data_IF_370242766492
#
_entry.id   IF_370242766492
#
_cell.length_a   1.000
_cell.length_b   1.000
_cell.length_c   1.000
_cell.angle_alpha   90.00
_cell.angle_beta   90.00
_cell.angle_gamma   90.00
#
_symmetry.space_group_name_H-M   'P 1'
#
loop_
_entity.id
_entity.type
_entity.pdbx_description
1 polymer ?
#
# COMPACT_ATOMS: atom_id res chain seq x y z
N UNK A 1 -1.41 57.84 -1.74
CA UNK A 1 -1.33 56.21 -2.11
C UNK A 1 -1.08 55.81 -3.29
N UNK A 2 -0.81 56.59 -4.57
CA UNK A 2 0.41 55.80 -5.68
C UNK A 2 1.92 55.44 -5.48
N UNK A 3 1.92 55.72 -4.93
CA UNK A 3 3.47 55.67 -4.72
C UNK A 3 4.04 54.31 -3.62
N UNK A 4 3.52 53.67 -3.18
CA UNK A 4 3.32 52.60 -1.85
C UNK A 4 3.13 51.56 -2.98
N UNK A 5 1.73 51.07 -4.00
CA UNK A 5 2.18 50.58 -5.06
C UNK A 5 3.06 50.19 -6.26
N UNK A 6 4.04 51.04 -6.25
CA UNK A 6 5.21 51.29 -7.72
C UNK A 6 6.29 50.29 -6.86
N UNK A 7 6.40 50.57 -5.46
CA UNK A 7 7.55 50.38 -4.94
C UNK A 7 7.59 48.58 -4.04
N UNK A 8 5.76 48.00 -4.18
CA UNK A 8 5.41 46.78 -3.78
C UNK A 8 5.97 46.33 -5.59
N UNK A 9 5.39 47.09 -6.48
CA UNK A 9 5.66 46.20 -7.66
C UNK A 9 6.87 45.99 -8.10
N UNK A 10 8.06 46.66 -7.74
CA UNK A 10 9.69 46.64 -7.72
C UNK A 10 10.25 45.59 -7.22
N UNK A 11 9.74 45.61 -6.31
CA UNK A 11 10.12 44.36 -5.37
C UNK A 11 9.99 42.92 -5.47
N UNK A 12 8.62 42.81 -6.42
CA UNK A 12 7.81 41.52 -6.94
C UNK A 12 8.69 41.05 -7.91
N UNK A 13 9.38 41.90 -8.59
CA UNK A 13 9.87 41.81 -9.90
C UNK A 13 11.07 41.22 -9.94
N UNK A 14 11.94 42.03 -7.93
CA UNK A 14 13.38 41.56 -8.29
C UNK A 14 13.46 40.26 -7.64
N UNK A 15 12.08 39.64 -6.82
CA UNK A 15 11.98 37.98 -6.58
C UNK A 15 12.03 37.01 -7.39
N UNK A 16 11.78 36.96 -8.54
CA UNK A 16 11.98 36.16 -9.77
C UNK A 16 12.88 36.40 -10.62
N UNK A 17 14.26 36.98 -10.15
CA UNK A 17 15.82 36.85 -10.73
C UNK A 17 16.38 36.15 -10.18
N UNK A 18 15.95 35.19 -9.11
CA UNK A 18 17.31 34.32 -8.63
C UNK A 18 17.17 32.99 -8.50
N UNK A 19 16.33 31.77 -9.56
CA UNK A 19 15.89 30.67 -9.65
C UNK A 19 16.44 30.19 -10.84
N UNK A 20 17.99 30.41 -11.65
CA UNK A 20 18.60 29.75 -11.96
C UNK A 20 20.09 29.57 -11.41
N UNK A 21 20.15 28.55 -10.37
CA UNK A 21 21.33 28.10 -10.15
C UNK A 21 21.15 26.72 -9.65
N UNK A 22 21.02 25.62 -11.09
CA UNK A 22 21.30 24.42 -10.82
C UNK A 22 21.55 23.73 -12.02
N UNK A 23 22.77 22.59 -11.96
CA UNK A 23 23.70 22.01 -13.35
C UNK A 23 24.30 21.94 -13.69
N UNK A 24 25.81 21.99 -13.16
CA UNK A 24 26.76 21.64 -14.12
C UNK A 24 27.78 20.47 -13.63
N UNK A 25 27.38 19.18 -14.61
CA UNK A 25 28.01 17.94 -14.56
C UNK A 25 29.16 17.75 -15.36
N UNK A 26 30.20 17.67 -14.75
CA UNK A 26 31.43 17.37 -15.63
C UNK A 26 32.26 15.83 -15.58
N UNK A 27 32.22 15.30 -16.39
CA UNK A 27 32.56 13.98 -16.49
C UNK A 27 34.42 14.50 -15.83
N UNK A 28 35.24 13.19 -15.45
CA UNK A 28 36.00 12.20 -16.14
C UNK A 28 36.65 11.19 -15.12
N UNK A 29 36.33 9.84 -15.61
CA UNK A 29 37.39 8.72 -15.50
C UNK A 29 38.51 8.28 -14.43
N UNK A 30 38.75 6.87 -14.52
CA UNK A 30 38.90 6.27 -13.46
C UNK A 30 41.13 5.85 -13.46
N UNK A 31 41.01 5.27 -12.30
CA UNK A 31 41.76 4.14 -11.80
C UNK A 31 42.03 3.54 -10.47
N UNK A 32 42.56 2.70 -9.78
CA UNK A 32 42.66 1.79 -8.79
C UNK A 32 43.41 2.38 -7.54
N UNK A 33 42.75 1.25 -6.54
CA UNK A 33 43.83 0.00 -5.82
C UNK A 33 43.28 -0.21 -4.28
N UNK A 34 43.62 -1.71 -3.96
CA UNK A 34 43.24 -2.72 -3.64
C UNK A 34 43.70 -2.19 -1.66
N UNK A 35 43.14 -2.51 -0.95
CA UNK A 35 43.40 -3.72 0.06
C UNK A 35 42.75 -4.03 1.34
N UNK A 36 42.76 -5.53 1.41
CA UNK A 36 42.28 -5.85 2.05
C UNK A 36 43.49 -6.30 3.22
N UNK A 37 42.98 -7.15 4.46
CA UNK A 37 43.48 -8.67 4.86
C UNK A 37 42.68 -8.50 6.14
N UNK A 38 42.11 -9.88 6.01
CA UNK A 38 41.80 -11.62 5.91
C UNK A 38 42.14 -12.15 7.57
N UNK A 39 40.81 -13.10 7.63
CA UNK A 39 41.12 -14.33 7.69
C UNK A 39 39.65 -14.78 8.91
N UNK A 40 39.39 -15.92 8.50
CA UNK A 40 39.51 -17.26 8.21
C UNK A 40 38.47 -18.11 7.89
N UNK A 41 38.48 -19.42 7.01
CA UNK A 41 38.47 -20.43 7.12
C UNK A 41 38.22 -21.39 8.17
N UNK A 42 37.07 -22.82 7.68
CA UNK A 42 37.21 -23.36 6.65
C UNK A 42 35.72 -24.65 7.10
N UNK A 43 35.51 -25.27 6.71
CA UNK A 43 34.65 -26.24 6.03
C UNK A 43 34.30 -27.59 7.23
N UNK A 44 33.18 -27.94 7.46
CA UNK A 44 32.51 -29.57 7.07
C UNK A 44 31.43 -29.10 8.00
N UNK A 45 30.61 -30.38 6.80
CA UNK A 45 28.81 -30.55 6.91
C UNK A 45 29.25 -32.12 7.09
N UNK A 46 28.70 -32.30 8.53
CA UNK A 46 28.13 -34.29 8.59
C UNK A 46 26.93 -34.09 9.37
N UNK A 47 25.76 -34.55 8.38
CA UNK A 47 24.48 -35.17 8.51
C UNK A 47 24.18 -35.53 10.43
N UNK A 48 23.11 -35.02 10.55
CA UNK A 48 22.25 -35.91 11.72
C UNK A 48 21.25 -35.80 10.83
N UNK A 49 20.94 -37.12 10.19
CA UNK A 49 19.40 -37.46 10.53
C UNK A 49 18.27 -37.14 11.50
N UNK A 50 17.61 -36.38 11.75
CA UNK A 50 16.43 -35.62 12.88
C UNK A 50 15.31 -36.00 11.99
N UNK A 51 14.41 -36.87 12.64
CA UNK A 51 13.38 -37.32 12.40
C UNK A 51 12.73 -36.18 12.50
N UNK A 52 12.19 -35.22 11.93
CA UNK A 52 11.03 -34.24 12.16
C UNK A 52 9.69 -35.17 11.43
N UNK A 53 8.99 -35.50 12.43
CA UNK A 53 8.25 -35.85 12.48
C UNK A 53 7.04 -34.81 12.34
N UNK A 54 6.33 -34.63 10.82
CA UNK A 54 5.19 -32.87 10.82
C UNK A 54 4.60 -33.56 11.91
N UNK A 55 4.47 -32.84 13.01
CA UNK A 55 4.04 -32.14 13.89
C UNK A 55 3.05 -30.82 13.02
N UNK A 56 2.12 -31.38 12.33
CA UNK A 56 0.82 -30.39 11.91
C UNK A 56 0.00 -29.92 13.14
N UNK A 57 0.55 -29.16 13.91
CA UNK A 57 -0.27 -28.26 15.02
C UNK A 57 -0.01 -26.70 14.00
N UNK A 58 -1.26 -26.41 13.08
CA UNK A 58 -1.14 -25.71 12.78
C UNK A 58 -1.86 -24.60 14.62
N UNK A 59 -0.69 -24.22 14.51
CA UNK A 59 -0.76 -22.95 15.44
C UNK A 59 -1.94 -22.49 15.20
N UNK A 60 -2.88 -22.01 16.37
CA UNK A 60 -4.12 -21.08 15.85
C UNK A 60 -3.37 -19.58 16.01
N UNK A 61 -4.04 -18.97 14.98
CA UNK A 61 -3.29 -17.54 14.46
C UNK A 61 -4.26 -16.64 15.60
N UNK A 62 -3.76 -15.53 15.64
CA UNK A 62 -3.85 -14.36 16.52
C UNK A 62 -4.86 -13.60 15.99
N UNK A 63 -6.33 -13.04 16.69
CA UNK A 63 -6.99 -12.53 15.71
C UNK A 63 -6.58 -11.29 14.86
N UNK A 64 -6.71 -11.09 13.62
CA UNK A 64 -6.21 -9.85 13.05
C UNK A 64 -7.27 -9.03 12.75
N UNK A 65 -6.79 -7.52 13.09
CA UNK A 65 -7.86 -6.66 12.98
C UNK A 65 -7.33 -5.81 11.47
N UNK A 66 -8.34 -5.94 10.62
CA UNK A 66 -8.33 -5.69 9.68
C UNK A 66 -8.93 -4.21 9.61
N UNK A 67 -8.48 -3.40 8.70
CA UNK A 67 -8.55 -2.12 8.37
C UNK A 67 -9.52 -2.12 6.80
N UNK A 68 -10.12 -1.66 7.14
CA UNK A 68 -11.01 -1.38 5.74
C UNK A 68 -11.21 0.15 5.06
N UNK A 69 -10.60 0.82 4.30
CA UNK A 69 -11.33 1.81 3.82
C UNK A 69 -12.65 1.75 3.05
N UNK A 70 -13.27 2.67 2.82
CA UNK A 70 -14.71 2.53 2.29
C UNK A 70 -14.88 3.86 2.22
N UNK A 71 -15.42 4.50 0.88
CA UNK A 71 -16.27 5.81 0.13
C UNK A 71 -17.86 5.70 0.41
N UNK A 72 -18.18 6.53 2.09
CA UNK A 72 -19.37 6.98 1.78
C UNK A 72 -19.72 7.48 3.27
N UNK A 73 -20.76 8.53 3.43
CA UNK A 73 -20.91 9.19 4.61
C UNK A 73 -21.17 8.51 5.95
N UNK A 74 -20.73 8.94 6.83
CA UNK A 74 -20.87 8.01 8.04
C UNK A 74 -22.17 8.00 8.51
N UNK A 75 -22.69 7.17 8.98
CA UNK A 75 -24.03 6.97 9.73
C UNK A 75 -24.42 6.95 10.89
N UNK A 76 -25.13 7.29 11.47
CA UNK A 76 -25.42 7.29 13.08
C UNK A 76 -25.05 6.18 13.88
N UNK A 77 -25.25 5.09 13.06
CA UNK A 77 -25.47 3.75 13.76
C UNK A 77 -24.30 2.96 13.02
N UNK A 78 -23.27 3.21 12.56
CA UNK A 78 -22.17 2.71 11.87
C UNK A 78 -21.59 1.65 13.05
N UNK A 79 -21.46 2.38 13.81
CA UNK A 79 -20.72 1.61 15.21
C UNK A 79 -21.33 0.27 15.45
N UNK A 80 -22.51 0.46 15.55
CA UNK A 80 -23.56 -0.67 16.07
C UNK A 80 -23.08 -1.84 14.78
N UNK A 81 -23.38 -1.27 13.83
CA UNK A 81 -23.55 -2.24 12.40
C UNK A 81 -21.94 -3.07 12.65
N UNK A 82 -20.71 -2.21 12.70
CA UNK A 82 -19.38 -2.81 12.92
C UNK A 82 -19.01 -3.51 14.19
N UNK A 83 -19.69 -3.30 15.22
CA UNK A 83 -19.59 -4.30 16.47
C UNK A 83 -20.06 -5.33 15.88
N UNK A 84 -21.25 -5.63 15.26
CA UNK A 84 -22.10 -6.96 15.04
C UNK A 84 -20.92 -7.84 13.92
N UNK A 85 -20.83 -6.91 12.88
CA UNK A 85 -19.91 -7.51 11.93
C UNK A 85 -18.48 -7.72 12.63
N UNK A 86 -17.85 -7.17 13.29
CA UNK A 86 -16.59 -7.91 14.09
C UNK A 86 -17.01 -9.21 14.80
N UNK A 87 -17.89 -9.69 15.51
CA UNK A 87 -18.09 -10.47 16.09
C UNK A 87 -18.66 -11.66 15.42
N UNK A 88 -19.56 -11.23 14.15
CA UNK A 88 -19.16 -12.60 12.80
C UNK A 88 -18.00 -12.84 11.90
N UNK A 89 -17.71 -12.12 11.73
CA UNK A 89 -16.16 -12.35 10.93
C UNK A 89 -15.23 -12.95 12.04
N UNK A 90 -14.89 -12.15 13.45
CA UNK A 90 -14.19 -13.07 14.48
C UNK A 90 -14.55 -14.25 14.13
N UNK A 91 -15.71 -14.98 14.57
CA UNK A 91 -16.66 -16.01 14.50
C UNK A 91 -15.63 -16.85 13.29
N UNK A 92 -15.91 -16.29 12.23
CA UNK A 92 -16.15 -17.04 10.78
C UNK A 92 -14.08 -16.98 10.21
N UNK A 93 -13.94 -16.07 10.55
CA UNK A 93 -12.44 -15.75 9.89
C UNK A 93 -11.13 -15.36 10.83
N UNK A 94 -11.76 -15.47 12.27
CA UNK A 94 -10.95 -14.55 13.12
C UNK A 94 -10.13 -13.33 13.02
N UNK A 95 -10.97 -12.33 12.78
CA UNK A 95 -10.63 -11.06 12.35
C UNK A 95 -11.74 -10.39 12.94
N UNK A 96 -11.30 -9.15 12.99
CA UNK A 96 -12.13 -7.99 13.62
C UNK A 96 -12.10 -6.91 12.45
N UNK A 97 -12.86 -6.13 12.17
CA UNK A 97 -12.99 -5.66 10.85
C UNK A 97 -13.12 -4.07 11.34
N UNK A 98 -11.92 -3.09 11.22
CA UNK A 98 -12.07 -1.54 11.48
C UNK A 98 -12.42 -1.00 9.59
N UNK A 99 -13.77 -0.97 10.13
CA UNK A 99 -13.95 0.13 8.48
C UNK A 99 -13.93 1.39 8.71
N UNK A 100 -13.48 2.08 8.18
CA UNK A 100 -13.01 4.06 7.36
C UNK A 100 -13.74 4.09 6.86
N UNK A 101 -14.95 5.17 7.00
CA UNK A 101 -15.37 5.75 5.69
C UNK A 101 -14.74 6.86 5.66
N UNK A 102 -14.93 7.27 4.56
CA UNK A 102 -14.45 8.96 3.27
C UNK A 102 -15.39 8.94 2.88
N UNK A 103 -15.41 10.77 3.18
CA UNK A 103 -16.47 11.25 2.33
C UNK A 103 -16.10 11.68 0.87
N UNK A 104 -17.41 11.31 0.51
CA UNK A 104 -17.35 11.22 -1.35
C UNK A 104 -16.04 12.16 -1.98
N UNK A 105 -16.37 13.32 -1.80
CA UNK A 105 -15.13 14.41 -2.25
C UNK A 105 -14.14 14.37 -1.77
N UNK A 106 -13.45 13.63 -0.62
CA UNK A 106 -12.53 13.26 -0.22
C UNK A 106 -11.70 12.03 -0.45
N UNK A 107 -11.83 11.13 -0.99
CA UNK A 107 -11.97 9.76 -1.10
C UNK A 107 -10.67 9.65 -1.77
N UNK A 108 -10.79 10.09 -3.29
CA UNK A 108 -9.35 9.63 -3.97
C UNK A 108 -8.59 10.34 -3.45
N UNK A 109 -8.25 11.65 -3.04
CA UNK A 109 -6.73 12.26 -2.60
C UNK A 109 -6.77 11.64 -0.94
N UNK A 110 -7.50 11.26 -0.22
CA UNK A 110 -7.31 10.82 1.22
C UNK A 110 -6.28 8.81 0.62
N UNK A 111 -6.99 8.52 -0.35
CA UNK A 111 -6.21 7.14 -0.75
C UNK A 111 -4.95 7.37 -1.22
N UNK A 112 -4.84 8.20 -2.30
CA UNK A 112 -3.75 8.56 -2.79
C UNK A 112 -2.71 8.96 -2.13
N UNK A 113 -2.84 9.61 -0.98
CA UNK A 113 -1.91 9.83 0.52
C UNK A 113 -1.79 8.75 1.32
N UNK A 114 -2.73 8.00 1.12
CA UNK A 114 -2.43 6.32 2.64
C UNK A 114 -1.79 5.72 1.39
N UNK A 115 -1.65 5.25 -0.11
CA UNK A 115 -1.05 4.64 -0.95
C UNK A 115 0.39 4.88 -0.80
N UNK A 116 0.50 6.25 -0.90
CA UNK A 116 2.05 6.79 -1.21
C UNK A 116 2.49 6.85 0.07
N UNK A 117 2.01 6.94 0.88
CA UNK A 117 3.11 7.30 2.38
C UNK A 117 3.13 5.59 2.95
N UNK A 118 3.06 4.41 2.45
CA UNK A 118 2.38 3.24 2.94
C UNK A 118 2.03 3.14 4.32
N UNK A 119 1.01 3.81 4.23
CA UNK A 119 -0.05 3.91 6.09
C UNK A 119 -0.43 2.28 5.80
N UNK A 120 -0.78 1.56 6.69
CA UNK A 120 -1.19 0.43 6.76
C UNK A 120 -2.47 0.32 6.74
N UNK A 121 -2.95 -0.36 5.35
CA UNK A 121 -4.39 -0.85 5.59
C UNK A 121 -4.53 -1.81 4.06
N UNK A 122 -5.45 -2.99 4.65
CA UNK A 122 -5.80 -4.43 3.97
C UNK A 122 -6.70 -4.17 2.80
N UNK A 123 -7.98 -3.59 3.16
CA UNK A 123 -8.51 -3.83 1.97
C UNK A 123 -9.38 -1.94 1.72
N UNK A 124 -9.69 -1.50 0.47
CA UNK A 124 -9.67 -0.65 -0.30
C UNK A 124 -10.74 -0.60 -1.38
N UNK A 125 -11.89 0.44 -1.11
CA UNK A 125 -12.88 0.77 -2.51
C UNK A 125 -12.49 0.98 -3.40
N UNK A 126 -12.56 0.81 -5.07
CA UNK A 126 -11.94 1.19 -6.19
C UNK A 126 -13.13 0.83 -6.88
N UNK A 127 -12.96 2.27 -8.14
CA UNK A 127 -13.87 2.41 -9.52
C UNK A 127 -13.32 3.02 -10.21
N UNK A 128 -14.23 3.45 -10.89
CA UNK A 128 -14.03 4.07 -12.41
C UNK A 128 -13.63 5.79 -12.01
N UNK A 129 -14.36 6.01 -10.99
CA UNK A 129 -14.36 7.30 -10.48
C UNK A 129 -13.62 7.65 -9.18
N UNK A 130 -13.53 6.86 -8.77
CA UNK A 130 -12.78 6.91 -7.15
C UNK A 130 -11.73 6.18 -7.15
N UNK A 131 -10.58 6.43 -6.79
CA UNK A 131 -9.48 5.58 -6.01
C UNK A 131 -8.82 4.62 -7.22
N UNK A 132 -8.61 5.44 -8.65
CA UNK A 132 -8.09 4.84 -9.94
C UNK A 132 -7.81 3.31 -9.72
N UNK A 133 -8.40 1.91 -9.80
CA UNK A 133 -8.22 0.63 -9.78
C UNK A 133 -6.71 0.57 -10.86
N UNK A 134 -7.05 0.38 -12.50
CA UNK A 134 -5.81 0.46 -13.03
C UNK A 134 -4.37 1.04 -12.81
N UNK A 135 -4.43 2.67 -12.56
CA UNK A 135 -3.33 3.20 -12.26
C UNK A 135 -2.27 3.08 -10.97
N UNK A 136 -3.17 2.52 -9.92
CA UNK A 136 -2.62 1.84 -9.09
C UNK A 136 -2.33 0.16 -8.98
N UNK A 137 -2.83 -0.40 -9.34
CA UNK A 137 -2.76 -1.44 -10.28
C UNK A 137 -1.56 -1.73 -11.24
N UNK A 138 -1.25 -1.08 -12.14
CA UNK A 138 -0.35 -1.09 -12.46
C UNK A 138 1.25 -0.44 -11.95
N UNK A 139 0.98 0.29 -11.05
CA UNK A 139 2.02 0.90 -10.07
C UNK A 139 2.44 -0.21 -8.69
N UNK A 140 1.98 -1.57 -8.67
CA UNK A 140 1.90 -2.32 -7.66
C UNK A 140 1.42 -1.65 -6.21
N UNK A 141 0.72 -0.78 -6.45
CA UNK A 141 -0.34 -0.64 -5.14
C UNK A 141 -0.96 -1.43 -4.38
N UNK A 142 -1.70 -2.33 -5.13
CA UNK A 142 -2.53 -3.57 -4.81
C UNK A 142 -1.70 -5.24 -5.07
N UNK A 143 -1.94 -6.13 -3.79
CA UNK A 143 -1.66 -7.12 -3.99
C UNK A 143 -2.04 -8.04 -4.94
N UNK A 144 -1.88 -8.73 -5.75
CA UNK A 144 -2.25 -9.61 -6.99
C UNK A 144 -3.13 -10.70 -6.30
N UNK A 145 -4.49 -10.95 -6.73
CA UNK A 145 -5.74 -11.68 -5.81
C UNK A 145 -5.53 -13.24 -6.98
N UNK A 146 -4.60 -13.33 -8.12
CA UNK A 146 -5.36 -14.37 -8.74
C UNK A 146 -4.96 -15.94 -8.41
N UNK A 147 -3.61 -16.14 -7.75
CA UNK A 147 -3.85 -17.77 -7.07
C UNK A 147 -4.41 -17.77 -5.39
N UNK A 148 -4.32 -16.41 -4.98
CA UNK A 148 -5.03 -16.42 -3.67
C UNK A 148 -6.64 -16.96 -4.26
N UNK A 149 -7.36 -16.16 -5.63
CA UNK A 149 -8.04 -16.61 -5.55
C UNK A 149 -8.77 -18.15 -5.80
N UNK A 150 -7.81 -18.65 -6.32
CA UNK A 150 -7.70 -20.46 -6.59
C UNK A 150 -7.69 -20.86 -5.30
N UNK A 151 -6.67 -20.08 -4.76
CA UNK A 151 -6.46 -21.05 -3.15
C UNK A 151 -8.03 -20.86 -2.25
N UNK A 152 -8.21 -19.86 -2.09
CA UNK A 152 -9.16 -19.21 -0.92
C UNK A 152 -10.42 -18.72 -1.70
N UNK A 153 -10.42 -18.32 -2.37
CA UNK A 153 -11.89 -17.75 -3.06
C UNK A 153 -12.47 -18.62 -4.26
N UNK A 154 -12.46 -19.88 -4.11
CA UNK A 154 -13.17 -21.17 -4.88
C UNK A 154 -14.99 -20.61 -4.99
N UNK A 155 -15.79 -19.88 -3.62
CA UNK A 155 -16.92 -19.66 -3.46
C UNK A 155 -17.36 -18.57 -4.33
N UNK A 156 -16.27 -17.74 -3.93
CA UNK A 156 -16.69 -16.20 -5.13
C UNK A 156 -16.21 -16.49 -6.75
N UNK A 157 -15.69 -17.48 -6.68
CA UNK A 157 -15.53 -17.53 -8.58
C UNK A 157 -16.73 -18.40 -9.01
N UNK A 158 -17.12 -19.17 -8.26
CA UNK A 158 -18.13 -20.08 -8.49
C UNK A 158 -19.61 -19.39 -8.85
N UNK A 159 -19.50 -17.65 -8.13
CA UNK A 159 -20.84 -16.78 -7.91
C UNK A 159 -20.67 -15.91 -9.25
N UNK A 160 -19.44 -15.39 -9.56
CA UNK A 160 -19.49 -14.08 -10.41
C UNK A 160 -18.99 -14.90 -11.85
N UNK A 161 -19.79 -13.70 -12.58
CA UNK A 161 -19.54 -14.35 -13.86
C UNK A 161 -18.11 -13.87 -14.40
N UNK A 162 -17.60 -15.38 -15.22
CA UNK A 162 -16.35 -14.55 -15.99
C UNK A 162 -15.70 -13.18 -16.39
N UNK A 163 -16.20 -12.50 -17.10
CA UNK A 163 -15.98 -11.74 -17.35
C UNK A 163 -15.84 -10.41 -16.10
N UNK A 164 -16.17 -10.72 -14.70
CA UNK A 164 -15.52 -9.48 -13.90
C UNK A 164 -14.01 -10.05 -13.94
N UNK A 165 -13.75 -11.21 -14.01
CA UNK A 165 -12.57 -11.50 -13.10
C UNK A 165 -11.40 -11.33 -14.20
N UNK A 166 -11.98 -11.19 -15.90
CA UNK A 166 -10.96 -11.01 -17.04
C UNK A 166 -10.94 -9.60 -17.36
N UNK A 167 -11.66 -9.04 -16.30
CA UNK A 167 -12.14 -7.13 -17.00
C UNK A 167 -11.11 -6.67 -15.28
N UNK A 168 -10.79 -7.35 -14.26
CA UNK A 168 -9.82 -6.90 -13.69
C UNK A 168 -8.54 -7.17 -13.38
N UNK A 169 -8.42 -8.01 -14.51
CA UNK A 169 -6.85 -8.06 -15.24
C UNK A 169 -6.17 -7.02 -15.46
N UNK A 170 -4.71 -6.92 -14.88
CA UNK A 170 -3.82 -5.64 -15.31
C UNK A 170 -2.44 -6.42 -16.21
#
# INVERSE_FOLDING_TARGET
MFKWKKQISVCLCMLMATLILFGGCTKKEPTPSSTTPQSKENNQSATQKTDQKTDDKTEALEPYDLIWYTIGTPQRDSKMVMEELSKYTKEKINSNIDMRLIDWGDYTQKMQILISSGEPFDITFTCSWANDYLGNATKGAFVELSELLDTYGKGTKELLHPGFFKGAEV
#
